data_IF_730745969358
#
_entry.id   IF_730745969358
#
_cell.length_a   1.000
_cell.length_b   1.000
_cell.length_c   1.000
_cell.angle_alpha   90.00
_cell.angle_beta   90.00
_cell.angle_gamma   90.00
#
_symmetry.space_group_name_H-M   'P 1'
#
loop_
_entity.id
_entity.type
_entity.pdbx_description
1 polymer ?
#
# COMPACT_ATOMS: atom_id res chain seq x y z
N UNK A 1 24.90 -10.11 -14.34
CA UNK A 1 24.28 -11.10 -14.40
C UNK A 1 23.13 -9.71 -14.15
N UNK A 2 22.43 -9.06 -15.36
CA UNK A 2 21.69 -8.17 -15.36
C UNK A 2 20.05 -8.72 -14.86
N UNK A 3 20.04 -8.43 -13.90
CA UNK A 3 18.82 -8.61 -12.73
C UNK A 3 17.75 -7.43 -13.77
N UNK A 4 17.21 -8.34 -14.66
CA UNK A 4 15.92 -7.34 -15.15
C UNK A 4 15.11 -6.73 -13.96
N UNK A 5 15.20 -5.46 -14.30
CA UNK A 5 14.40 -4.59 -13.01
C UNK A 5 13.27 -5.02 -12.53
N UNK A 6 12.38 -5.47 -13.36
CA UNK A 6 10.67 -6.14 -13.20
C UNK A 6 10.73 -7.10 -12.22
N UNK A 7 11.62 -8.14 -12.53
CA UNK A 7 11.99 -9.31 -11.96
C UNK A 7 12.12 -9.06 -9.72
N UNK A 8 12.53 -7.88 -9.92
CA UNK A 8 12.40 -7.34 -8.33
C UNK A 8 11.32 -6.84 -8.05
N UNK A 9 10.56 -6.24 -8.60
CA UNK A 9 9.16 -5.53 -8.87
C UNK A 9 8.07 -6.78 -8.70
N UNK A 10 8.42 -7.95 -9.09
CA UNK A 10 7.25 -8.89 -9.46
C UNK A 10 7.53 -9.37 -7.91
N UNK A 11 9.01 -9.60 -7.60
CA UNK A 11 9.04 -10.65 -6.27
C UNK A 11 8.61 -9.32 -4.89
N UNK A 12 8.62 -7.88 -5.31
CA UNK A 12 8.22 -7.44 -4.19
C UNK A 12 6.91 -6.77 -4.34
N UNK A 13 5.97 -7.18 -5.49
CA UNK A 13 4.54 -6.95 -5.36
C UNK A 13 4.21 -8.43 -5.18
N UNK A 14 4.47 -9.24 -5.12
CA UNK A 14 3.89 -10.70 -4.64
C UNK A 14 3.69 -10.88 -3.16
N UNK A 15 5.69 -10.75 -2.39
CA UNK A 15 5.74 -10.77 -0.91
C UNK A 15 5.15 -9.44 -0.11
N UNK A 16 5.22 -8.55 -1.17
CA UNK A 16 5.01 -7.38 -0.17
C UNK A 16 3.54 -6.87 -0.17
N UNK A 17 3.01 -6.99 -0.85
CA UNK A 17 1.48 -6.26 -1.52
C UNK A 17 0.82 -7.46 -1.28
N UNK A 18 1.05 -8.87 -1.83
CA UNK A 18 0.44 -10.11 -2.00
C UNK A 18 -0.64 -10.53 -3.39
N UNK A 19 -0.13 -9.98 -4.09
CA UNK A 19 -0.49 -9.76 -5.55
C UNK A 19 -0.37 -11.16 -6.28
N UNK A 20 -1.22 -11.33 -7.25
CA UNK A 20 -0.48 -12.86 -7.74
C UNK A 20 -0.12 -12.16 -8.70
N UNK A 21 1.20 -13.15 -9.54
CA UNK A 21 1.80 -12.84 -11.18
C UNK A 21 1.28 -12.12 -11.94
N UNK A 22 -0.13 -13.29 -11.92
CA UNK A 22 -0.93 -12.62 -12.97
C UNK A 22 -1.70 -11.22 -13.04
N UNK A 23 -2.14 -10.81 -11.92
CA UNK A 23 -2.69 -9.47 -11.73
C UNK A 23 -1.25 -8.25 -11.69
N UNK A 24 -0.52 -8.77 -11.31
CA UNK A 24 0.88 -7.76 -11.47
C UNK A 24 0.86 -7.11 -12.90
N UNK A 25 1.17 -8.24 -13.88
CA UNK A 25 1.15 -8.28 -15.21
C UNK A 25 -0.04 -7.65 -15.79
N UNK A 26 -1.44 -7.65 -15.69
CA UNK A 26 -2.88 -6.79 -15.82
C UNK A 26 -2.53 -5.58 -15.45
N UNK A 27 -1.97 -5.09 -14.51
CA UNK A 27 -2.47 -3.70 -13.73
C UNK A 27 -2.02 -2.40 -14.81
N UNK A 28 -3.14 -1.40 -15.00
CA UNK A 28 -3.37 -0.90 -15.42
C UNK A 28 -2.23 0.13 -15.08
N UNK A 29 -1.22 1.30 -15.70
CA UNK A 29 -0.27 2.55 -15.81
C UNK A 29 -0.59 3.06 -14.81
N UNK A 30 -1.77 3.47 -14.32
CA UNK A 30 -2.63 4.19 -13.46
C UNK A 30 -2.21 3.57 -11.86
N UNK A 31 -2.54 2.29 -11.98
CA UNK A 31 -1.99 1.48 -10.08
C UNK A 31 -0.54 1.52 -10.33
N UNK A 32 0.01 1.49 -10.98
CA UNK A 32 1.35 1.11 -10.65
C UNK A 32 1.64 2.50 -10.67
N UNK A 33 1.89 3.49 -11.68
CA UNK A 33 1.93 5.13 -10.45
C UNK A 33 1.63 5.37 -9.50
N UNK A 34 0.42 4.48 -8.83
CA UNK A 34 -0.18 5.01 -7.51
C UNK A 34 1.16 4.08 -6.66
N UNK A 35 1.16 2.97 -6.59
CA UNK A 35 2.52 1.89 -5.88
C UNK A 35 3.45 2.36 -6.20
N UNK A 36 4.10 3.23 -6.66
CA UNK A 36 5.45 3.78 -6.97
C UNK A 36 5.22 4.89 -6.71
N UNK A 37 4.26 5.86 -6.37
CA UNK A 37 4.31 7.17 -5.95
C UNK A 37 4.24 7.36 -4.50
N UNK A 38 3.67 5.84 -3.91
CA UNK A 38 3.57 6.02 -2.09
C UNK A 38 4.79 5.74 -1.80
N UNK A 39 6.18 5.96 -2.01
CA UNK A 39 7.52 5.36 -1.71
C UNK A 39 8.03 6.87 -1.20
N UNK A 40 7.31 7.69 -1.15
CA UNK A 40 8.06 8.99 -0.45
C UNK A 40 7.32 9.51 0.25
N UNK A 41 5.93 9.20 0.83
CA UNK A 41 5.28 9.34 1.90
C UNK A 41 4.82 8.36 3.27
N UNK A 42 5.65 8.11 4.26
CA UNK A 42 5.32 7.38 5.22
C UNK A 42 3.53 7.56 5.39
N UNK A 43 3.52 6.39 5.39
CA UNK A 43 1.70 5.94 5.98
C UNK A 43 1.57 6.66 7.38
N UNK A 44 0.37 6.86 7.92
CA UNK A 44 -0.29 7.91 9.20
C UNK A 44 0.31 6.94 10.10
N UNK A 45 1.54 7.68 10.55
CA UNK A 45 2.50 7.69 12.05
C UNK A 45 1.17 7.15 12.79
N UNK A 46 1.86 6.21 14.12
CA UNK A 46 1.30 5.54 15.12
C UNK A 46 0.18 6.60 15.98
N UNK A 47 1.12 7.91 15.88
CA UNK A 47 1.20 9.02 17.18
C UNK A 47 -0.56 9.69 16.14
N UNK A 48 -0.15 9.83 15.09
CA UNK A 48 -1.46 10.46 14.33
C UNK A 48 -2.45 9.72 14.15
N UNK A 49 -2.67 8.19 14.12
CA UNK A 49 -3.67 7.16 13.87
C UNK A 49 -4.34 7.11 15.43
N UNK A 50 -3.61 7.62 16.67
CA UNK A 50 -4.25 7.54 18.21
C UNK A 50 -5.23 9.06 17.92
N UNK A 51 -4.47 10.37 17.80
CA UNK A 51 -5.04 11.42 17.40
C UNK A 51 -6.10 11.49 16.81
N UNK A 52 -6.46 10.81 15.44
CA UNK A 52 -7.72 10.62 14.57
C UNK A 52 -8.96 9.44 15.46
N UNK A 53 -8.32 8.64 16.53
CA UNK A 53 -9.58 8.00 16.91
C UNK A 53 -9.43 8.74 17.92
N UNK A 54 -9.49 9.83 18.86
CA UNK A 54 -9.53 10.32 19.80
C UNK A 54 -10.09 11.81 18.86
N UNK A 55 -10.03 11.94 18.19
CA UNK A 55 -10.93 13.20 17.69
C UNK A 55 -12.14 12.80 16.77
N UNK A 56 -12.58 11.57 16.44
CA UNK A 56 -13.50 10.89 16.13
C UNK A 56 -13.57 9.87 16.38
N UNK A 57 -14.22 9.60 18.34
CA UNK A 57 -14.63 8.93 18.60
C UNK A 57 -16.06 8.30 18.31
N UNK A 58 -16.07 6.85 18.10
CA UNK A 58 -17.76 6.07 17.55
C UNK A 58 -18.47 6.63 18.90
N UNK A 59 -19.79 6.95 18.02
CA UNK A 59 -21.15 7.07 19.24
C UNK A 59 -20.94 5.89 19.54
N UNK A 60 -21.18 5.47 20.73
CA UNK A 60 -21.74 4.43 21.55
C UNK A 60 -23.30 5.19 21.75
N UNK A 61 -23.98 4.47 20.79
CA UNK A 61 -25.55 4.43 21.14
C UNK A 61 -25.85 3.77 22.20
N UNK A 62 -25.63 4.28 23.25
CA UNK A 62 -26.42 3.46 24.67
C UNK A 62 -27.97 3.60 23.96
N UNK A 63 -28.39 2.61 24.06
CA UNK A 63 -30.34 2.73 24.02
C UNK A 63 -30.47 2.01 25.42
#
# INVERSE_FOLDING_TARGET
>A
MNQWPFDMWLKTAVRGFGLSPAEFWQMSVRDWLVLISGTGKPGIAHDKFDDLMNTYPDEVKDE
#
